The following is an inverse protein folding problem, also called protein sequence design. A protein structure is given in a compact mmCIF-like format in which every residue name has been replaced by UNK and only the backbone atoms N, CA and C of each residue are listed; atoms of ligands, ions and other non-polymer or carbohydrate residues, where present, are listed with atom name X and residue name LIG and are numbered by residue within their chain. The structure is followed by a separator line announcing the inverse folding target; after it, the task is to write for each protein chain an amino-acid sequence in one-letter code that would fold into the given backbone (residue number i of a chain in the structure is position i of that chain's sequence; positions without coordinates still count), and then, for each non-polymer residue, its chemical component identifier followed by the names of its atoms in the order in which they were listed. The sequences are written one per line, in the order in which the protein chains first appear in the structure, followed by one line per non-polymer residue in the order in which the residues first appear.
data_IF_559857980220
#
_entry.id   IF_559857980220
#
_cell.length_a   1.000
_cell.length_b   1.000
_cell.length_c   1.000
_cell.angle_alpha   90.00
_cell.angle_beta   90.00
_cell.angle_gamma   90.00
#
_symmetry.space_group_name_H-M   'P 1'
#
loop_
_entity.id
_entity.type
_entity.pdbx_description
1 polymer ?
#
# COMPACT_ATOMS: atom_id res chain seq x y z
N UNK A 1 -16.81 -18.76 24.64
CA UNK A 1 -15.25 -18.99 24.35
C UNK A 1 -15.02 -19.77 22.72
N UNK A 2 -13.97 -19.35 21.97
CA UNK A 2 -14.16 -19.66 20.28
C UNK A 2 -13.68 -18.71 19.54
N UNK A 3 -14.28 -19.16 18.43
CA UNK A 3 -13.25 -18.22 17.23
C UNK A 3 -14.26 -16.84 17.30
N UNK A 4 -13.68 -15.75 16.70
CA UNK A 4 -14.61 -14.37 17.01
C UNK A 4 -15.03 -14.10 15.54
N UNK A 5 -16.27 -14.04 15.59
CA UNK A 5 -16.97 -13.93 14.11
C UNK A 5 -17.31 -12.35 13.80
N UNK A 6 -17.06 -12.29 12.38
CA UNK A 6 -17.84 -10.26 12.19
C UNK A 6 -16.31 -9.70 11.58
N UNK A 7 -14.98 -10.40 11.51
CA UNK A 7 -13.89 -9.90 10.80
C UNK A 7 -13.65 -11.02 9.65
N UNK A 8 -13.18 -10.81 8.36
CA UNK A 8 -12.10 -11.66 7.58
C UNK A 8 -10.89 -12.14 8.11
N UNK A 9 -10.36 -11.23 8.68
CA UNK A 9 -8.91 -11.81 9.29
C UNK A 9 -9.35 -12.16 10.93
N UNK A 10 -10.05 -13.20 11.28
CA UNK A 10 -10.56 -13.75 12.77
C UNK A 10 -10.29 -14.26 13.85
N UNK A 11 -8.33 -14.53 12.91
CA UNK A 11 -7.03 -15.00 13.97
C UNK A 11 -6.78 -13.91 14.68
N UNK A 12 -6.37 -12.68 14.49
CA UNK A 12 -6.14 -11.28 15.08
C UNK A 12 -7.30 -10.89 16.18
N UNK A 13 -8.45 -10.55 16.32
CA UNK A 13 -9.58 -10.30 17.08
C UNK A 13 -9.66 -11.51 18.09
N UNK A 14 -9.65 -12.90 18.00
CA UNK A 14 -9.70 -13.85 18.96
C UNK A 14 -8.47 -13.93 19.74
N UNK A 15 -6.97 -13.51 19.20
CA UNK A 15 -6.15 -13.65 20.36
C UNK A 15 -6.12 -12.43 20.72
N UNK A 16 -6.64 -11.09 20.31
CA UNK A 16 -6.70 -10.26 21.21
C UNK A 16 -7.50 -10.10 22.45
N UNK A 17 -8.85 -10.77 22.34
CA UNK A 17 -9.87 -11.15 23.02
C UNK A 17 -8.90 -12.06 24.28
N UNK A 18 -8.54 -13.30 23.92
CA UNK A 18 -7.83 -14.15 24.61
C UNK A 18 -6.43 -13.43 25.36
N UNK A 19 -5.91 -12.35 24.98
CA UNK A 19 -4.96 -11.36 25.40
C UNK A 19 -5.94 -10.78 26.69
N UNK A 20 -6.82 -10.19 26.43
CA UNK A 20 -8.01 -9.00 26.79
C UNK A 20 -8.34 -9.61 28.27
N UNK A 21 -8.34 -11.16 28.13
CA UNK A 21 -8.56 -11.84 29.52
C UNK A 21 -7.57 -12.12 30.56
N UNK A 22 -6.45 -12.07 30.16
CA UNK A 22 -5.11 -11.73 30.35
C UNK A 22 -4.18 -13.07 29.92
N UNK A 23 -4.46 -13.64 29.08
CA UNK A 23 -3.60 -14.86 28.48
C UNK A 23 -2.48 -14.13 27.59
N UNK A 24 -1.19 -15.05 28.36
CA UNK A 24 -0.16 -14.91 27.40
C UNK A 24 -0.35 -15.55 25.69
N UNK A 25 1.20 -14.40 25.41
CA UNK A 25 1.43 -15.52 23.72
C UNK A 25 2.78 -15.83 24.15
N UNK A 26 3.87 -16.80 23.68
CA UNK A 26 5.04 -17.13 23.22
C UNK A 26 5.11 -17.14 22.15
N UNK A 27 6.76 -16.84 21.88
CA UNK A 27 6.80 -16.97 20.32
C UNK A 27 8.29 -18.10 20.21
N UNK A 28 8.23 -19.38 19.99
CA UNK A 28 8.95 -20.13 19.34
C UNK A 28 9.62 -20.30 18.48
N UNK A 29 10.99 -20.24 18.30
CA UNK A 29 11.35 -20.29 16.92
C UNK A 29 12.91 -21.15 17.01
N UNK A 30 12.28 -22.30 16.63
CA UNK A 30 13.22 -23.14 16.53
C UNK A 30 14.53 -23.32 15.32
N UNK A 31 15.86 -24.00 15.47
CA UNK A 31 16.77 -23.54 14.54
C UNK A 31 15.89 -24.39 13.09
N UNK A 32 15.27 -25.60 13.40
CA UNK A 32 14.82 -26.06 12.26
C UNK A 32 13.37 -25.88 11.80
N UNK A 33 13.42 -25.52 10.53
CA UNK A 33 11.88 -24.83 9.98
C UNK A 33 10.67 -25.93 10.59
N UNK A 34 9.62 -25.52 11.23
CA UNK A 34 8.79 -26.78 12.54
C UNK A 34 7.73 -26.50 11.52
N UNK A 35 7.23 -25.81 10.82
CA UNK A 35 6.18 -25.59 9.72
C UNK A 35 6.39 -24.97 8.27
N UNK A 36 6.25 -25.14 7.50
CA UNK A 36 6.17 -25.51 5.68
C UNK A 36 4.53 -25.20 4.82
N UNK A 37 4.29 -24.50 4.37
CA UNK A 37 3.20 -23.59 3.79
C UNK A 37 3.58 -23.05 2.33
N UNK A 38 2.19 -23.04 1.70
CA UNK A 38 2.18 -22.73 0.01
C UNK A 38 2.05 -21.05 0.34
N UNK A 39 3.27 -20.26 -0.19
CA UNK A 39 3.17 -19.08 -0.50
C UNK A 39 2.33 -18.80 -2.32
N UNK A 40 1.34 -17.58 -1.93
CA UNK A 40 0.96 -17.13 -3.37
C UNK A 40 1.44 -17.11 -4.79
N UNK A 41 2.02 -17.72 -5.36
CA UNK A 41 2.33 -17.81 -6.76
C UNK A 41 2.87 -16.36 -7.72
N UNK A 42 1.63 -15.48 -7.06
CA UNK A 42 2.34 -14.69 -8.41
C UNK A 42 1.38 -13.30 -7.46
N UNK A 43 1.85 -11.62 -8.44
CA UNK A 43 1.14 -10.62 -7.61
C UNK A 43 -0.10 -10.65 -7.12
N UNK A 44 -1.18 -11.04 -8.74
CA UNK A 44 -2.62 -10.84 -8.26
C UNK A 44 -2.90 -11.86 -6.88
N UNK A 45 -2.68 -13.10 -6.87
CA UNK A 45 -3.09 -13.95 -5.65
C UNK A 45 -2.66 -13.06 -3.97
N UNK A 46 -1.20 -12.20 -4.26
CA UNK A 46 -0.72 -11.49 -3.28
C UNK A 46 -1.40 -10.30 -2.91
N UNK A 47 -1.74 -9.48 -3.94
CA UNK A 47 -3.38 -8.59 -3.98
C UNK A 47 -3.89 -9.11 -3.13
N UNK A 48 -4.83 -9.79 -3.82
CA UNK A 48 -6.27 -10.13 -3.45
C UNK A 48 -6.45 -10.43 -1.99
N UNK A 49 -4.58 -10.82 -1.52
CA UNK A 49 -4.93 -11.61 -0.19
C UNK A 49 -4.49 -10.57 1.20
N UNK A 50 -3.74 -9.54 0.42
CA UNK A 50 -3.88 -8.00 0.73
C UNK A 50 -4.56 -7.36 1.56
N UNK A 51 -5.37 -7.29 0.02
CA UNK A 51 -6.80 -6.60 0.18
C UNK A 51 -7.49 -7.41 1.59
N UNK A 52 -7.82 -8.31 1.43
CA UNK A 52 -8.53 -9.17 2.67
C UNK A 52 -8.48 -8.66 4.05
N UNK A 53 -6.84 -9.12 4.31
CA UNK A 53 -5.80 -8.71 5.43
C UNK A 53 -6.25 -7.29 5.89
N UNK A 54 -5.94 -6.08 4.95
CA UNK A 54 -6.33 -4.66 5.36
C UNK A 54 -8.00 -4.15 5.55
N UNK A 55 -8.94 -4.97 4.85
CA UNK A 55 -10.39 -4.76 5.43
C UNK A 55 -10.84 -5.62 6.53
N UNK A 56 -10.42 -7.09 7.24
CA UNK A 56 -9.88 -7.52 8.55
C UNK A 56 -9.81 -7.04 9.54
N UNK A 57 -8.33 -6.40 9.73
CA UNK A 57 -7.52 -5.50 10.23
C UNK A 57 -8.21 -3.99 10.58
N UNK A 58 -9.02 -3.60 9.73
CA UNK A 58 -9.55 -2.19 9.41
C UNK A 58 -10.66 -2.34 10.18
N UNK A 59 -11.53 -3.37 10.46
CA UNK A 59 -12.87 -3.99 11.08
C UNK A 59 -12.68 -4.25 12.03
N UNK A 60 -11.79 -4.68 12.45
CA UNK A 60 -10.96 -4.84 14.21
C UNK A 60 -10.61 -3.40 14.52
N UNK A 61 -9.68 -3.07 13.65
CA UNK A 61 -9.57 -1.45 14.83
C UNK A 61 -9.97 -0.74 14.78
N UNK A 62 -11.76 -0.58 14.30
CA UNK A 62 -12.96 0.07 14.39
C UNK A 62 -14.00 -0.90 15.36
N UNK A 63 -13.28 -1.77 15.48
CA UNK A 63 -14.51 -2.79 15.80
C UNK A 63 -14.94 -2.53 17.69
N UNK A 64 -15.77 -3.29 17.98
CA UNK A 64 -16.10 -3.68 19.36
C UNK A 64 -14.57 -4.08 20.13
N UNK A 65 -14.25 -5.42 18.92
CA UNK A 65 -13.08 -6.00 19.80
C UNK A 65 -11.71 -5.12 19.24
N UNK A 66 -11.46 -4.08 19.47
CA UNK A 66 -10.55 -3.31 19.19
C UNK A 66 -9.02 -3.36 20.07
N UNK A 67 -8.28 -3.18 19.60
CA UNK A 67 -7.20 -2.91 20.49
C UNK A 67 -6.70 -2.35 21.53
N UNK A 68 -7.65 -0.86 21.22
CA UNK A 68 -7.83 0.88 22.24
C UNK A 68 -8.59 -0.17 23.67
N UNK A 69 -9.97 -0.91 23.03
CA UNK A 69 -10.75 -1.38 24.01
C UNK A 69 -10.30 -2.22 24.73
N UNK A 70 -9.28 -3.41 24.04
CA UNK A 70 -8.29 -4.23 24.79
C UNK A 70 -7.44 -3.67 26.07
N UNK A 71 -6.87 -2.53 25.84
CA UNK A 71 -6.35 -1.44 26.53
C UNK A 71 -6.63 -1.08 27.80
N UNK A 72 -8.06 -0.34 27.41
CA UNK A 72 -8.78 0.46 28.13
C UNK A 72 -9.71 -0.37 29.04
N UNK A 73 -10.21 -1.20 28.67
CA UNK A 73 -10.80 -2.46 29.56
C UNK A 73 -11.16 -3.87 29.83
N UNK A 74 -9.22 -3.80 29.22
CA UNK A 74 -9.09 -5.44 29.63
C UNK A 74 -7.62 -5.84 30.29
N UNK A 75 -7.54 -6.61 29.97
CA UNK A 75 -5.74 -7.13 31.06
C UNK A 75 -4.59 -7.14 30.21
N UNK A 76 -4.69 -6.54 28.75
CA UNK A 76 -3.99 -5.94 27.19
C UNK A 76 -2.80 -5.19 28.35
N UNK A 77 -1.28 -5.54 27.81
CA UNK A 77 -0.47 -4.23 28.47
C UNK A 77 -0.25 -3.64 27.29
N UNK A 78 -0.04 -2.48 27.41
CA UNK A 78 0.00 -0.62 26.64
C UNK A 78 1.19 -1.19 25.76
N UNK A 79 2.22 -1.89 25.84
CA UNK A 79 2.88 -2.64 24.91
C UNK A 79 2.72 -3.21 23.48
N UNK A 80 1.81 -3.96 24.23
CA UNK A 80 1.00 -5.04 23.38
C UNK A 80 0.03 -4.16 22.81
N UNK A 81 -0.71 -3.73 23.10
CA UNK A 81 -1.27 -2.82 22.76
C UNK A 81 -1.04 -2.09 21.40
N UNK A 82 -0.32 -1.12 21.69
CA UNK A 82 0.65 -0.61 20.38
C UNK A 82 0.91 -1.25 19.62
N UNK A 83 1.76 -2.61 19.77
CA UNK A 83 1.80 -3.36 18.88
C UNK A 83 0.32 -4.31 18.00
N UNK A 84 -0.65 -4.27 18.68
CA UNK A 84 -1.81 -4.51 17.90
C UNK A 84 -2.75 -3.25 16.88
N UNK A 85 -2.15 -1.97 17.72
CA UNK A 85 -2.65 -1.10 17.26
C UNK A 85 -2.44 -0.46 15.35
N UNK A 86 -0.64 -0.86 15.58
CA UNK A 86 0.45 -0.70 14.77
C UNK A 86 0.18 -2.14 13.53
N UNK A 87 -0.51 -3.13 14.05
CA UNK A 87 -1.08 -4.28 13.19
C UNK A 87 -2.05 -4.12 12.37
N UNK A 88 -3.04 -2.97 13.43
CA UNK A 88 -4.21 -3.45 12.85
C UNK A 88 -4.63 -1.88 11.86
N UNK A 89 -3.95 -1.17 12.31
CA UNK A 89 -3.67 0.31 11.14
C UNK A 89 -3.42 0.18 9.93
N UNK A 90 -3.27 -0.82 9.22
CA UNK A 90 -2.72 -1.13 7.80
C UNK A 90 -3.76 -0.07 7.09
N UNK A 91 -5.18 -0.46 6.83
CA UNK A 91 -6.28 -0.03 6.46
C UNK A 91 -6.03 1.95 6.11
N UNK A 92 -6.00 2.44 7.70
CA UNK A 92 -5.94 3.51 8.07
C UNK A 92 -4.98 4.51 7.58
N UNK A 93 -3.65 3.80 7.39
CA UNK A 93 -2.46 3.67 7.06
C UNK A 93 -2.79 4.24 5.25
N UNK A 94 -3.31 3.56 4.67
CA UNK A 94 -3.17 3.33 3.02
C UNK A 94 -4.08 4.75 2.88
N UNK A 95 -4.99 5.03 3.70
CA UNK A 95 -5.54 6.77 3.34
C UNK A 95 -4.70 7.72 3.02
N UNK A 96 -3.43 8.06 4.36
CA UNK A 96 -3.08 9.10 4.41
C UNK A 96 -2.06 8.69 2.69
N UNK A 97 -1.26 7.91 3.00
CA UNK A 97 -0.57 7.43 2.03
C UNK A 97 -0.96 7.73 0.54
N UNK A 98 -2.56 7.04 0.20
CA UNK A 98 -3.04 8.04 -0.97
C UNK A 98 -3.15 9.25 -1.75
N UNK A 99 -3.03 9.72 -0.56
CA UNK A 99 -3.81 11.53 -0.25
C UNK A 99 -2.32 12.09 -0.72
N UNK A 100 -0.71 11.51 0.09
CA UNK A 100 0.17 12.31 0.13
C UNK A 100 1.04 11.83 -1.58
N UNK A 101 0.34 10.82 -1.93
CA UNK A 101 0.95 10.61 -3.33
C UNK A 101 0.11 11.18 -4.78
N UNK A 102 -1.16 11.50 -4.39
CA UNK A 102 -1.84 12.35 -5.04
C UNK A 102 -1.74 13.94 -4.76
N UNK A 103 -1.11 14.47 -3.13
CA UNK A 103 -1.05 15.63 -3.04
C UNK A 103 0.24 15.75 -3.53
N UNK A 104 1.49 14.93 -3.76
CA UNK A 104 2.85 15.17 -4.70
C UNK A 104 2.16 15.80 -5.99
N UNK A 105 1.66 14.82 -6.99
CA UNK A 105 1.10 14.98 -8.10
C UNK A 105 0.04 16.67 -8.07
N UNK A 106 -0.92 16.86 -7.20
CA UNK A 106 -1.52 18.14 -7.34
C UNK A 106 -0.74 19.27 -7.86
N UNK A 107 0.15 19.19 -6.25
CA UNK A 107 1.40 20.38 -6.32
C UNK A 107 2.09 20.53 -7.87
N UNK A 108 2.58 19.68 -8.28
CA UNK A 108 3.67 19.55 -9.78
C UNK A 108 2.74 19.73 -10.63
N UNK A 109 1.40 19.72 -10.95
CA UNK A 109 0.58 20.26 -11.89
C UNK A 109 -0.02 21.57 -11.61
N UNK A 110 -0.16 21.97 -10.24
CA UNK A 110 -0.66 23.45 -10.04
C UNK A 110 0.52 24.18 -9.75
N UNK A 111 1.62 24.00 -9.69
CA UNK A 111 2.58 24.58 -9.02
C UNK A 111 2.74 25.31 -7.85
N UNK A 112 2.19 24.35 -7.10
CA UNK A 112 2.18 24.53 -5.59
C UNK A 112 3.31 23.78 -5.19
N UNK A 113 3.84 24.95 -4.31
CA UNK A 113 4.91 23.81 -3.17
C UNK A 113 4.34 23.32 -1.47
N UNK A 114 4.66 22.20 -1.36
CA UNK A 114 4.50 21.48 -0.02
C UNK A 114 6.13 21.18 0.31
N UNK A 115 6.91 21.17 -0.31
CA UNK A 115 8.27 21.13 0.45
C UNK A 115 8.41 22.26 0.67
N UNK A 116 9.56 22.72 1.63
CA UNK A 116 10.20 24.16 1.74
C UNK A 116 11.03 24.38 0.93
N UNK A 117 11.07 26.12 0.05
CA UNK A 117 11.97 26.17 -0.88
C UNK A 117 13.98 25.78 -0.53
N UNK A 118 14.56 25.93 -1.10
CA UNK A 118 16.16 26.32 -0.48
C UNK A 118 16.24 25.03 0.82
N UNK A 119 16.95 25.62 1.71
CA UNK A 119 17.86 25.26 2.76
C UNK A 119 16.73 24.44 3.85
N UNK A 120 15.32 24.72 3.56
CA UNK A 120 14.51 24.31 4.43
C UNK A 120 13.89 22.22 4.12
N UNK A 121 14.25 22.44 2.45
CA UNK A 121 14.31 20.89 1.98
C UNK A 121 15.29 19.93 2.47
N UNK A 122 16.28 20.38 3.35
CA UNK A 122 17.30 19.53 3.96
C UNK A 122 16.55 18.52 5.34
N UNK A 123 16.00 19.54 5.57
CA UNK A 123 14.77 18.82 6.76
C UNK A 123 14.01 17.36 6.25
N UNK A 124 13.20 17.09 5.64
CA UNK A 124 12.33 16.14 4.92
C UNK A 124 13.82 14.83 4.30
N UNK A 125 14.43 16.04 3.47
CA UNK A 125 15.55 15.25 3.22
C UNK A 125 16.05 14.36 4.17
N UNK A 126 16.85 14.60 4.73
CA UNK A 126 17.75 13.98 6.19
C UNK A 126 16.84 13.01 6.42
N UNK A 127 15.65 13.37 7.14
CA UNK A 127 14.86 12.24 7.97
C UNK A 127 14.44 11.15 6.60
N UNK A 128 14.00 11.09 5.45
CA UNK A 128 14.01 10.62 4.12
C UNK A 128 15.22 9.39 4.36
N UNK A 129 16.30 10.11 4.57
CA UNK A 129 17.68 9.25 4.19
C UNK A 129 18.09 8.62 5.44
N UNK A 130 17.62 9.09 6.90
CA UNK A 130 18.19 8.74 8.12
C UNK A 130 17.18 6.60 7.99
N UNK A 131 15.96 7.41 7.64
CA UNK A 131 14.57 5.83 7.75
C UNK A 131 15.25 5.25 6.06
N UNK A 132 15.87 5.78 5.10
CA UNK A 132 15.96 4.19 4.42
C UNK A 132 17.48 3.69 4.86
N UNK A 133 18.47 4.30 5.67
CA UNK A 133 19.24 3.93 6.15
C UNK A 133 19.14 2.84 7.14
N UNK A 134 18.13 3.54 8.10
CA UNK A 134 17.80 2.50 9.01
C UNK A 134 17.02 1.27 8.61
N UNK A 135 16.22 1.37 7.72
CA UNK A 135 15.52 -0.14 6.78
C UNK A 135 16.34 -0.41 6.62
N UNK A 136 17.43 -0.25 5.94
CA UNK A 136 18.44 -0.82 5.03
C UNK A 136 19.39 -1.76 6.53
N UNK A 137 19.69 -1.14 7.34
CA UNK A 137 20.69 -2.01 8.68
C UNK A 137 19.69 -2.88 9.14
N UNK A 138 18.74 -2.45 9.38
CA UNK A 138 17.76 -3.79 9.97
C UNK A 138 17.54 -5.19 8.94
N UNK A 139 17.53 -4.68 7.68
CA UNK A 139 18.02 -6.19 6.97
C UNK A 139 19.01 -6.95 6.87
N UNK A 140 19.80 -5.66 6.63
CA UNK A 140 21.28 -6.36 6.91
C UNK A 140 21.48 -7.67 7.85
N UNK A 141 21.07 -6.93 9.08
CA UNK A 141 21.31 -7.67 10.60
C UNK A 141 20.39 -8.79 10.35
N UNK A 142 19.88 -9.04 9.95
CA UNK A 142 18.81 -10.29 10.10
C UNK A 142 19.24 -10.93 8.42
N UNK A 143 20.21 -10.44 8.34
CA UNK A 143 21.04 -11.89 6.75
C UNK A 143 20.41 -11.12 5.23
N UNK A 144 19.40 -10.34 5.67
CA UNK A 144 18.62 -9.99 4.23
C UNK A 144 19.56 -9.39 2.92
N UNK A 145 19.07 -9.95 1.81
CA UNK A 145 20.41 -8.88 0.95
C UNK A 145 19.55 -7.52 0.41
N UNK A 146 20.39 -6.34 -0.13
CA UNK A 146 19.76 -5.06 -0.63
C UNK A 146 18.97 -5.21 -1.37
N UNK A 147 18.68 -6.17 -2.16
CA UNK A 147 17.51 -6.64 -2.89
C UNK A 147 16.44 -6.92 -2.73
N UNK A 148 16.35 -7.85 -1.19
CA UNK A 148 15.18 -7.75 -0.68
C UNK A 148 14.59 -6.73 -0.07
N UNK A 149 15.62 -5.67 0.34
CA UNK A 149 14.80 -4.69 1.21
C UNK A 149 14.21 -3.87 0.23
N UNK A 150 15.22 -3.69 -1.07
CA UNK A 150 14.32 -2.66 -2.11
C UNK A 150 13.43 -3.24 -2.80
N UNK A 151 13.39 -4.15 -3.22
CA UNK A 151 11.85 -5.02 -3.48
C UNK A 151 10.83 -4.74 -2.39
N UNK A 152 11.25 -4.75 -1.01
CA UNK A 152 9.95 -4.55 -0.08
C UNK A 152 9.41 -3.09 -0.17
N UNK A 153 10.52 -2.38 -0.34
CA UNK A 153 10.30 -0.79 -0.17
C UNK A 153 9.13 -0.62 -1.75
N UNK A 154 9.25 -0.66 -2.34
CA UNK A 154 8.61 -0.98 -4.01
C UNK A 154 7.16 -1.70 -3.66
N UNK A 155 7.30 -2.92 -2.98
CA UNK A 155 5.95 -3.64 -2.15
C UNK A 155 5.07 -3.10 -1.53
N UNK A 156 5.60 -2.43 -0.36
CA UNK A 156 5.09 -1.73 0.48
C UNK A 156 4.37 -0.72 0.15
N UNK A 157 5.02 0.17 -0.70
CA UNK A 157 4.53 1.35 -1.46
C UNK A 157 3.03 1.16 -2.13
N UNK A 158 3.27 0.28 -3.12
CA UNK A 158 2.48 -0.20 -4.19
C UNK A 158 1.17 -1.15 -2.99
N UNK A 159 1.32 -1.98 -2.01
CA UNK A 159 0.45 -2.46 -1.99
C UNK A 159 -0.93 -1.82 -0.62
N UNK A 160 0.14 -0.54 -0.19
CA UNK A 160 -0.46 0.24 0.76
C UNK A 160 -1.46 1.39 0.19
N UNK A 161 -0.51 1.64 -0.71
CA UNK A 161 -1.71 2.97 -2.34
C UNK A 161 -2.97 2.00 -2.96
N UNK A 162 -2.49 0.67 -3.12
CA UNK A 162 -3.56 -0.26 -3.79
C UNK A 162 -4.84 -0.76 -2.60
N UNK A 163 -4.31 -1.85 -2.78
CA UNK A 163 -5.21 -3.05 -2.11
C UNK A 163 -5.35 -2.65 -0.88
N UNK A 164 -4.72 -1.86 -0.01
CA UNK A 164 -4.96 -1.76 1.36
C UNK A 164 -5.68 -0.38 1.18
N UNK A 165 -5.77 0.39 0.28
CA UNK A 165 -6.95 1.42 0.09
C UNK A 165 -8.06 0.65 -0.23
N UNK A 166 -7.72 -0.18 -0.98
CA UNK A 166 -9.67 -1.30 -1.81
C UNK A 166 -10.08 -1.71 -0.49
N UNK A 167 -9.11 -2.11 0.42
CA UNK A 167 -9.62 -2.82 1.53
C UNK A 167 -10.27 -2.32 2.62
N UNK A 168 -9.28 -0.88 2.49
CA UNK A 168 -9.97 0.31 3.48
C UNK A 168 -11.55 0.31 3.49
N UNK A 169 -12.23 0.95 2.24
CA UNK A 169 -13.12 1.51 1.43
C UNK A 169 -14.15 0.36 1.87
N UNK A 170 -13.69 -1.18 1.10
CA UNK A 170 -14.33 -2.24 1.96
C UNK A 170 -14.99 -2.35 3.31
N UNK A 171 -14.20 -1.98 4.37
CA UNK A 171 -14.04 -2.29 5.22
C UNK A 171 -15.15 -1.00 6.17
N UNK A 172 -15.24 0.16 5.63
CA UNK A 172 -16.28 1.25 5.74
C UNK A 172 -17.49 0.87 5.37
N UNK A 173 -17.60 0.30 3.89
CA UNK A 173 -18.83 0.08 3.69
C UNK A 173 -19.48 -0.76 4.84
N UNK A 174 -18.83 -2.17 5.24
CA UNK A 174 -19.15 -3.04 6.04
C UNK A 174 -19.76 -2.30 7.52
N UNK A 175 -18.55 -1.43 8.13
CA UNK A 175 -18.72 -0.61 8.97
C UNK A 175 -19.99 0.21 9.36
N UNK A 176 -20.32 0.82 7.81
CA UNK A 176 -21.83 1.35 7.86
C UNK A 176 -23.07 0.54 7.79
N UNK A 177 -22.63 -0.97 7.32
CA UNK A 177 -23.87 -1.50 7.44
C UNK A 177 -24.63 -1.62 5.70
N UNK A 178 -23.45 -1.32 5.19
CA UNK A 178 -24.26 -0.90 3.76
C UNK A 178 -23.94 -2.43 2.98
N UNK A 179 -23.07 -3.19 3.01
CA UNK A 179 -22.77 -4.86 2.47
C UNK A 179 -22.08 -5.45 3.16
N UNK A 180 -22.20 -7.00 3.60
CA UNK A 180 -21.57 -7.52 3.43
C UNK A 180 -20.19 -8.33 2.94
N UNK A 181 -19.32 -7.87 3.36
CA UNK A 181 -18.04 -7.99 2.84
C UNK A 181 -17.79 -9.72 2.15
N UNK A 182 -17.82 -10.00 1.22
CA UNK A 182 -18.04 -11.52 0.35
C UNK A 182 -16.54 -11.87 0.69
N UNK A 183 -15.83 -12.95 1.23
CA UNK A 183 -14.62 -13.67 1.65
C UNK A 183 -14.12 -14.07 -0.38
N UNK A 184 -13.19 -13.35 -0.98
CA UNK A 184 -12.62 -13.54 -2.04
C UNK A 184 -11.40 -15.01 -1.59
N UNK A 185 -11.94 -15.94 -2.32
CA UNK A 185 -10.50 -16.92 -2.13
C UNK A 185 -9.18 -16.75 -2.75
N UNK A 186 -8.33 -16.73 -2.11
CA UNK A 186 -7.08 -16.89 -2.31
C UNK A 186 -6.26 -17.61 -2.51
N UNK A 187 -6.63 -18.32 -3.88
CA UNK A 187 -5.94 -19.73 -4.77
C UNK A 187 -4.16 -19.38 -4.27
N UNK A 188 -3.99 -20.44 -3.18
CA UNK A 188 -2.49 -20.90 -3.18
C UNK A 188 -2.36 -22.14 -4.13
N UNK A 189 -0.86 -21.95 -5.37
CA UNK A 189 -1.25 -22.99 -6.07
C UNK A 189 0.06 -23.92 -5.58
N UNK A 190 -0.14 -25.32 -5.84
CA UNK A 190 1.25 -26.51 -5.18
C UNK A 190 2.47 -26.03 -5.57
N UNK A 191 3.47 -26.60 -4.99
CA UNK A 191 4.41 -26.44 -6.02
C UNK A 191 4.67 -27.08 -7.23
N UNK A 192 3.74 -28.50 -7.72
CA UNK A 192 4.45 -29.13 -8.44
C UNK A 192 3.75 -28.48 -9.79
N UNK A 193 2.80 -27.17 -9.69
CA UNK A 193 2.28 -26.57 -10.97
C UNK A 193 3.99 -25.28 -11.32
N UNK A 194 4.53 -25.22 -10.85
CA UNK A 194 5.59 -24.23 -10.50
C UNK A 194 6.57 -24.91 -11.69
N UNK A 195 6.68 -26.36 -10.91
CA UNK A 195 8.00 -27.11 -11.91
C UNK A 195 7.77 -26.80 -13.65
N UNK A 196 6.71 -26.39 -14.02
CA UNK A 196 6.54 -26.45 -15.44
C UNK A 196 6.83 -24.81 -16.03
N UNK A 197 7.24 -23.87 -14.88
CA UNK A 197 7.21 -22.62 -15.48
C UNK A 197 8.85 -22.38 -15.31
N UNK A 198 9.74 -22.21 -16.30
CA UNK A 198 10.59 -22.17 -17.03
C UNK A 198 10.81 -20.95 -15.90
N UNK A 199 12.49 -20.93 -15.66
CA UNK A 199 13.46 -19.98 -14.65
C UNK A 199 13.11 -18.73 -15.50
N UNK A 200 12.81 -18.59 -16.91
CA UNK A 200 12.28 -17.52 -17.54
C UNK A 200 11.10 -16.35 -17.32
N UNK A 201 10.49 -17.15 -16.68
CA UNK A 201 9.43 -16.17 -15.64
C UNK A 201 9.29 -14.93 -14.60
N UNK A 202 10.92 -15.82 -14.04
CA UNK A 202 11.68 -15.31 -12.60
C UNK A 202 11.27 -13.62 -12.74
N UNK A 203 10.42 -13.15 -11.95
CA UNK A 203 10.34 -11.87 -11.71
C UNK A 203 9.62 -10.51 -12.71
N UNK A 204 8.87 -11.29 -13.36
CA UNK A 204 7.66 -10.74 -13.94
C UNK A 204 6.56 -10.90 -13.49
N UNK A 205 5.51 -10.03 -13.72
CA UNK A 205 4.44 -10.18 -13.06
C UNK A 205 2.92 -10.21 -14.18
N UNK A 206 2.17 -11.09 -13.69
CA UNK A 206 1.04 -11.04 -14.63
C UNK A 206 -0.01 -10.37 -13.89
N UNK A 207 -0.90 -9.73 -14.91
CA UNK A 207 -1.70 -8.62 -14.50
C UNK A 207 -3.49 -8.95 -15.32
N UNK A 208 -4.11 -8.25 -14.56
CA UNK A 208 -5.58 -9.06 -15.01
C UNK A 208 -6.64 -7.70 -14.95
N UNK A 209 -7.56 -7.77 -15.25
CA UNK A 209 -8.98 -6.77 -14.93
C UNK A 209 -9.35 -6.64 -13.48
N UNK A 210 -8.20 -6.96 -12.37
CA UNK A 210 -8.80 -6.50 -11.47
C UNK A 210 -8.81 -5.28 -11.10
N UNK A 211 -9.58 -4.79 -10.04
CA UNK A 211 -9.54 -3.60 -9.23
C UNK A 211 -8.39 -2.84 -8.59
N UNK A 212 -7.63 -4.16 -8.29
CA UNK A 212 -6.36 -3.74 -7.73
C UNK A 212 -5.29 -2.88 -8.89
N UNK A 213 -5.41 -3.34 -10.03
CA UNK A 213 -4.37 -2.69 -10.87
C UNK A 213 -4.78 -1.80 -11.49
N UNK A 214 -6.16 -1.39 -11.42
CA UNK A 214 -7.07 -0.16 -12.00
C UNK A 214 -6.14 1.36 -10.88
N UNK A 215 -6.51 0.45 -9.27
CA UNK A 215 -5.80 2.19 -8.71
C UNK A 215 -4.56 1.98 -8.78
N UNK A 216 -3.48 1.05 -8.71
CA UNK A 216 -2.23 1.12 -9.16
C UNK A 216 -1.72 1.93 -10.19
N UNK A 217 -2.27 1.16 -11.05
CA UNK A 217 -2.06 1.80 -12.71
C UNK A 217 -2.73 3.71 -12.38
N UNK A 218 -3.76 4.00 -12.05
CA UNK A 218 -3.62 5.41 -11.86
C UNK A 218 -3.20 6.14 -11.32
N UNK A 219 -2.68 5.60 -10.20
CA UNK A 219 -1.49 6.25 -9.12
C UNK A 219 -0.23 6.92 -9.99
N UNK A 220 -0.02 5.73 -10.63
CA UNK A 220 1.13 5.74 -12.02
C UNK A 220 1.12 6.79 -13.08
N UNK A 221 -0.11 6.67 -13.45
CA UNK A 221 -0.59 7.42 -14.19
C UNK A 221 -0.39 9.07 -14.04
N UNK A 222 -0.85 9.51 -13.25
CA UNK A 222 -1.09 10.91 -12.44
C UNK A 222 0.63 11.04 -12.27
N UNK A 223 1.26 10.57 -11.31
CA UNK A 223 2.54 10.84 -11.41
C UNK A 223 3.11 11.03 -12.97
N UNK A 224 3.02 10.12 -13.50
CA UNK A 224 3.47 10.23 -15.03
C UNK A 224 2.89 11.57 -15.45
N UNK A 225 1.61 11.79 -15.95
CA UNK A 225 1.41 13.29 -15.96
C UNK A 225 1.62 14.38 -15.34
N UNK A 226 1.85 14.35 -14.15
CA UNK A 226 2.31 15.77 -13.08
C UNK A 226 4.05 15.67 -13.69
N UNK A 227 4.60 14.78 -13.73
CA UNK A 227 6.17 14.95 -14.43
C UNK A 227 6.35 15.22 -15.81
N UNK A 228 5.25 14.85 -16.95
CA UNK A 228 4.97 15.60 -18.05
C UNK A 228 4.84 16.92 -17.94
N UNK A 229 3.81 17.25 -17.81
CA UNK A 229 3.41 18.33 -17.30
C UNK A 229 4.21 19.69 -16.81
N UNK A 230 5.12 18.91 -15.53
CA UNK A 230 6.84 19.87 -15.43
C UNK A 230 7.63 19.98 -16.46
N UNK A 231 7.82 18.72 -17.37
CA UNK A 231 8.91 18.96 -18.22
C UNK A 231 8.38 19.90 -19.56
N UNK A 232 7.42 19.84 -19.90
CA UNK A 232 6.51 20.80 -20.79
C UNK A 232 6.25 21.68 -20.21
N UNK A 233 6.58 22.24 -19.69
CA UNK A 233 6.26 24.04 -18.33
C UNK A 233 4.32 24.38 -18.84
N UNK A 234 3.98 22.94 -18.77
CA UNK A 234 2.11 23.54 -19.42
C UNK A 234 1.91 23.39 -17.49
N UNK A 235 2.22 23.81 -16.99
CA UNK A 235 2.16 24.17 -14.96
C UNK A 235 0.66 25.63 -15.34
N UNK A 236 0.08 25.69 -14.21
CA UNK A 236 -0.73 26.68 -14.13
C UNK A 236 -0.08 27.62 -13.66
N UNK A 237 -0.33 29.05 -13.99
CA UNK A 237 0.27 29.98 -13.73
C UNK A 237 0.22 30.22 -11.87
N UNK A 238 1.23 30.48 -11.37
CA UNK A 238 1.55 30.06 -9.83
C UNK A 238 1.18 31.45 -9.35
N UNK A 239 -0.48 31.59 -8.48
CA UNK A 239 -0.77 32.46 -7.56
C UNK A 239 -0.15 32.31 -6.62
N UNK A 240 1.15 31.64 -5.85
CA UNK A 240 1.47 31.47 -4.93
C UNK A 240 2.88 32.18 -4.96
N UNK A 241 3.45 32.46 -3.92
CA UNK A 241 5.13 33.08 -4.09
C UNK A 241 5.74 32.08 -3.76
N UNK A 242 5.57 30.79 -3.46
CA UNK A 242 6.27 29.34 -3.47
C UNK A 242 5.97 28.42 -4.24
N UNK A 243 6.65 28.34 -5.79
CA UNK A 243 6.12 27.54 -7.17
C UNK A 243 6.32 26.17 -6.14
N UNK A 244 6.36 25.18 -7.05
CA UNK A 244 7.17 24.03 -7.32
C UNK A 244 7.92 23.68 -7.09
N UNK A 245 8.87 23.12 -6.15
CA UNK A 245 10.06 22.94 -5.81
C UNK A 245 10.52 21.79 -6.51
N UNK A 246 12.11 21.23 -6.34
CA UNK A 246 12.66 20.04 -6.52
C UNK A 246 12.34 19.12 -5.50
N UNK A 247 11.74 19.06 -4.51
CA UNK A 247 11.10 18.15 -3.51
C UNK A 247 9.70 17.39 -4.22
N UNK A 248 9.01 18.67 -4.47
CA UNK A 248 7.53 17.36 -5.52
C UNK A 248 7.78 16.97 -6.73
N UNK A 249 9.11 17.18 -7.04
CA UNK A 249 9.43 16.41 -8.49
C UNK A 249 10.10 14.74 -7.82
N UNK A 250 11.05 15.32 -6.89
CA UNK A 250 11.66 14.16 -6.39
C UNK A 250 10.36 13.06 -5.91
N UNK A 251 9.51 13.43 -5.37
CA UNK A 251 8.26 12.70 -4.71
C UNK A 251 7.85 12.23 -5.83
N UNK A 252 7.66 12.88 -7.19
CA UNK A 252 6.84 11.80 -7.99
C UNK A 252 7.51 11.11 -8.78
N UNK A 253 9.34 11.47 -8.72
CA UNK A 253 9.82 10.37 -9.64
C UNK A 253 10.12 9.13 -8.41
N UNK A 254 10.30 8.83 -7.68
CA UNK A 254 10.52 8.19 -6.52
C UNK A 254 9.47 7.16 -6.26
N UNK A 255 8.16 7.63 -6.35
CA UNK A 255 6.51 6.95 -6.56
C UNK A 255 6.66 6.06 -8.07
N UNK A 256 7.13 6.96 -9.41
CA UNK A 256 7.25 6.27 -10.51
C UNK A 256 8.50 4.92 -10.01
N UNK A 257 9.11 5.07 -9.62
CA UNK A 257 10.37 4.33 -9.31
C UNK A 257 10.02 3.29 -8.73
N UNK A 258 8.96 3.11 -7.61
CA UNK A 258 8.13 2.41 -6.70
C UNK A 258 7.65 1.54 -7.37
N UNK A 259 6.75 2.27 -8.83
CA UNK A 259 5.73 1.64 -9.50
C UNK A 259 6.08 1.07 -10.80
N UNK A 260 7.53 0.96 -10.91
CA UNK A 260 8.28 0.67 -11.93
C UNK A 260 7.84 -1.21 -12.75
N UNK A 261 7.63 -1.86 -11.47
CA UNK A 261 6.58 -3.07 -12.03
C UNK A 261 5.23 -2.66 -13.22
N UNK A 262 4.61 -2.40 -12.50
CA UNK A 262 3.62 -1.34 -13.35
C UNK A 262 3.79 -0.37 -14.48
N UNK A 263 4.79 0.39 -14.53
CA UNK A 263 5.53 0.65 -15.88
C UNK A 263 6.05 -0.13 -16.68
N UNK A 264 6.79 -0.59 -16.50
CA UNK A 264 6.58 -2.56 -17.33
C UNK A 264 5.81 -3.19 -17.82
N UNK A 265 4.75 -2.98 -17.23
CA UNK A 265 3.66 -3.54 -17.44
C UNK A 265 2.74 -2.86 -18.35
N UNK A 266 2.52 -1.65 -18.68
CA UNK A 266 1.99 -0.66 -19.47
C UNK A 266 2.72 -0.98 -20.67
N UNK A 267 3.67 -1.54 -20.83
CA UNK A 267 4.82 -1.75 -22.34
C UNK A 267 4.50 -3.44 -22.55
N UNK A 268 4.29 -3.88 -22.05
CA UNK A 268 4.51 -5.55 -22.22
C UNK A 268 2.87 -5.60 -22.90
N UNK A 269 3.05 -7.35 -23.07
CA UNK A 269 2.01 -7.57 -24.14
C UNK A 269 1.88 -9.07 -23.51
N UNK A 270 1.07 -9.51 -24.34
CA UNK A 270 0.33 -10.61 -23.44
C UNK A 270 -0.02 -10.72 -21.88
N UNK A 271 0.07 -11.82 -20.83
CA UNK A 271 -0.25 -11.99 -19.34
C UNK A 271 0.69 -11.24 -18.73
N UNK A 272 1.50 -10.77 -19.25
CA UNK A 272 2.77 -9.56 -18.53
C UNK A 272 2.24 -7.91 -18.96
N UNK A 273 1.10 -8.18 -19.64
CA UNK A 273 0.73 -6.72 -19.87
C UNK A 273 -0.69 -6.61 -19.20
N UNK A 274 -0.38 -5.17 -18.79
CA UNK A 274 -1.52 -4.80 -18.07
C UNK A 274 -3.02 -4.52 -18.79
N UNK A 275 -3.88 -5.02 -19.01
CA UNK A 275 -5.00 -4.97 -19.62
C UNK A 275 -5.61 -3.92 -20.89
N UNK A 276 -5.87 -3.60 -21.71
CA UNK A 276 -6.47 -2.43 -22.22
C UNK A 276 -7.72 -1.40 -21.40
N UNK A 277 -8.52 -2.38 -21.07
CA UNK A 277 -9.73 -2.25 -20.70
C UNK A 277 -9.49 -1.18 -18.79
N UNK A 278 -8.24 -2.15 -18.46
CA UNK A 278 -7.59 -1.55 -17.33
C UNK A 278 -6.11 -0.07 -17.21
N UNK A 279 -6.28 0.02 -18.44
CA UNK A 279 -5.48 1.19 -18.72
C UNK A 279 -6.34 2.48 -19.20
N UNK A 280 -8.00 2.27 -20.03
CA UNK A 280 -8.09 3.00 -20.23
C UNK A 280 -9.30 3.29 -18.83
N UNK A 281 -9.58 2.54 -17.95
CA UNK A 281 -10.24 2.72 -16.95
C UNK A 281 -9.68 3.97 -16.07
N UNK A 282 -8.16 3.62 -15.94
CA UNK A 282 -7.14 4.41 -15.00
C UNK A 282 -6.71 5.97 -15.52
N UNK A 283 -6.64 5.42 -16.96
CA UNK A 283 -6.71 7.11 -17.95
C UNK A 283 -7.93 7.62 -17.26
N UNK A 284 -8.92 7.66 -17.33
CA UNK A 284 -9.92 8.56 -17.41
C UNK A 284 -9.77 8.65 -15.63
N UNK A 285 -9.92 7.93 -14.75
CA UNK A 285 -9.50 8.25 -13.46
C UNK A 285 -8.09 9.32 -13.15
N UNK A 286 -7.01 9.11 -14.38
CA UNK A 286 -6.20 9.86 -14.27
C UNK A 286 -6.70 11.38 -14.81
N UNK A 287 -7.36 11.59 -15.64
CA UNK A 287 -7.66 12.36 -16.49
C UNK A 287 -8.86 13.29 -15.73
N UNK A 288 -9.13 12.82 -14.75
CA UNK A 288 -10.78 13.39 -14.43
C UNK A 288 -9.63 14.16 -12.96
N UNK A 289 -8.59 13.44 -12.44
CA UNK A 289 -8.07 13.65 -11.48
C UNK A 289 -7.50 15.05 -11.86
N UNK A 290 -6.28 15.32 -12.77
CA UNK A 290 -5.83 16.74 -13.66
C UNK A 290 -6.71 17.67 -14.03
N UNK A 291 -7.96 17.32 -14.15
CA UNK A 291 -9.50 18.25 -14.86
C UNK A 291 -9.61 19.07 -13.20
N UNK A 292 -9.71 18.13 -12.38
CA UNK A 292 -9.98 18.71 -10.82
C UNK A 292 -9.53 19.89 -10.57
N UNK A 293 -7.77 19.19 -11.06
CA UNK A 293 -6.66 20.12 -9.88
C UNK A 293 -6.67 21.16 -10.79
N UNK A 294 -7.16 21.47 -12.10
CA UNK A 294 -7.17 22.82 -13.10
C UNK A 294 -8.38 23.55 -12.57
N UNK A 295 -9.53 22.98 -12.24
CA UNK A 295 -10.97 23.44 -11.85
C UNK A 295 -10.45 24.83 -10.23
N UNK A 296 -9.96 23.66 -9.57
CA UNK A 296 -9.59 23.81 -7.97
C UNK A 296 -9.03 25.21 -8.29
N UNK A 297 -8.05 25.50 -8.59
CA UNK A 297 -7.24 26.85 -9.15
C UNK A 297 -7.71 28.11 -9.92
N UNK A 298 -9.07 27.77 -10.19
CA UNK A 298 -10.04 28.58 -10.72
C UNK A 298 -10.84 29.38 -10.24
N UNK A 299 -11.52 28.55 -9.35
CA UNK A 299 -12.86 29.48 -8.30
C UNK A 299 -11.85 29.42 -6.83
#
# INVERSE_FOLDING_TARGET
MGWLYGSISEDVPTGLNMQRKGWRSECCMPDQTAFTGCAPGGLLTTMIQQKRWASGLTVVFFGKHSPVMGVLFGKIQIRAGLSYCWLTNWGLRSVFEVCYAALVAYCVITNTGIFPNGFGLWIPLTLFVIYTIHTLQEYLSKGLSLRHWWNNQRMVTMRTTSVWFIGFLRAVIKLLGISDTIFEITQKKTPSSIASGDNVDAGRFTFDESSAFVVGTTILLVQLTAIVVRILGLQLEANSRNGCGVGELMGSVYLVVCYWPFLKGLFARGKYGIPLSTIFKSALLSFTFVHFCRIGVIS
#
